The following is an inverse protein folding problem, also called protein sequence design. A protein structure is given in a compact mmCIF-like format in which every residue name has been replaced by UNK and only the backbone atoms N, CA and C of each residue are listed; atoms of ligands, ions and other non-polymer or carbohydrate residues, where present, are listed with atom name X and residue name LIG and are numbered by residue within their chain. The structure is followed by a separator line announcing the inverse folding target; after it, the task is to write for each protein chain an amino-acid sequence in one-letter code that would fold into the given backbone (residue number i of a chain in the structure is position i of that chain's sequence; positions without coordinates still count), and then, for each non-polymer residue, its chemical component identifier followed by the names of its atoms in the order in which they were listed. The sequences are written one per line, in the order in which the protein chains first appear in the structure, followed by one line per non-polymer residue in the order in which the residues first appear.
data_IF_948387332145
#
_entry.id   IF_948387332145
#
_cell.length_a   1.000
_cell.length_b   1.000
_cell.length_c   1.000
_cell.angle_alpha   90.00
_cell.angle_beta   90.00
_cell.angle_gamma   90.00
#
_symmetry.space_group_name_H-M   'P 1'
#
loop_
_entity.id
_entity.type
_entity.pdbx_description
1 polymer ?
#
# COMPACT_ATOMS: atom_id res chain seq x y z
N UNK A 1 15.04 -17.49 13.07
CA UNK A 1 15.58 -16.80 13.97
C UNK A 1 16.88 -15.89 12.58
N UNK A 2 16.41 -15.85 11.22
CA UNK A 2 17.32 -15.77 10.06
C UNK A 2 17.30 -13.97 9.49
N UNK A 3 16.10 -13.13 9.87
CA UNK A 3 16.09 -12.05 9.59
C UNK A 3 16.49 -11.14 10.40
N UNK A 4 18.04 -10.45 9.57
CA UNK A 4 19.19 -9.99 9.91
C UNK A 4 18.04 -8.21 10.21
N UNK A 5 17.26 -7.94 9.44
CA UNK A 5 16.88 -6.72 9.28
C UNK A 5 16.06 -5.99 10.41
N UNK A 6 16.25 -5.13 11.21
CA UNK A 6 15.91 -4.67 12.07
C UNK A 6 14.32 -4.08 11.94
N UNK A 7 13.55 -3.99 10.85
CA UNK A 7 12.47 -3.77 10.42
C UNK A 7 11.55 -4.97 9.70
N UNK A 8 10.30 -5.12 9.59
CA UNK A 8 9.34 -5.84 9.18
C UNK A 8 8.38 -5.26 8.89
N UNK A 9 8.04 -4.97 7.43
CA UNK A 9 6.66 -4.74 6.48
C UNK A 9 5.84 -6.08 6.73
N UNK A 10 4.36 -5.83 7.31
CA UNK A 10 3.79 -7.10 6.50
C UNK A 10 2.85 -6.35 5.32
N UNK A 11 2.95 -7.34 4.75
CA UNK A 11 2.10 -6.89 3.14
C UNK A 11 0.72 -7.77 3.15
N UNK A 12 0.23 -7.60 4.13
CA UNK A 12 -0.86 -7.75 4.08
C UNK A 12 -1.97 -6.34 3.37
N UNK A 13 -3.05 -7.10 2.67
CA UNK A 13 -3.62 -5.61 1.99
C UNK A 13 -4.32 -5.43 3.20
N UNK A 14 -4.97 -6.03 3.54
CA UNK A 14 -5.75 -5.66 4.86
C UNK A 14 -5.35 -5.84 6.18
N UNK A 15 -3.99 -5.92 6.83
CA UNK A 15 -3.92 -6.40 7.92
C UNK A 15 -4.75 -6.53 8.98
N UNK A 16 -5.15 -7.84 9.95
CA UNK A 16 -5.78 -8.07 11.10
C UNK A 16 -7.48 -7.83 10.66
N UNK A 17 -7.77 -7.89 9.60
CA UNK A 17 -9.36 -7.65 9.45
C UNK A 17 -9.17 -9.37 9.97
N UNK A 18 -9.13 -10.24 10.19
CA UNK A 18 -9.04 -11.54 10.67
C UNK A 18 -7.93 -11.82 12.21
N UNK A 19 -8.78 -10.91 12.90
CA UNK A 19 -7.72 -10.55 14.72
C UNK A 19 -6.97 -11.92 15.14
N UNK A 20 -8.00 -13.06 15.42
CA UNK A 20 -7.06 -14.58 15.83
C UNK A 20 -5.72 -14.71 15.34
N UNK A 21 -5.48 -14.24 13.68
CA UNK A 21 -4.12 -14.73 12.82
C UNK A 21 -3.32 -13.36 13.48
N UNK A 22 -3.83 -12.00 14.09
CA UNK A 22 -2.99 -11.43 14.04
C UNK A 22 -2.01 -11.53 15.69
N UNK A 23 -2.97 -12.41 16.73
CA UNK A 23 -3.10 -12.73 17.78
C UNK A 23 -1.78 -14.27 17.85
N UNK A 24 -2.24 -15.42 17.17
CA UNK A 24 -1.10 -16.51 17.00
C UNK A 24 -0.28 -16.04 16.56
N UNK A 25 0.19 -14.89 15.79
CA UNK A 25 1.42 -14.86 15.28
C UNK A 25 2.06 -14.25 16.18
N UNK A 26 1.81 -12.75 16.90
CA UNK A 26 1.92 -11.89 17.47
C UNK A 26 2.75 -13.16 19.10
N UNK A 27 1.81 -13.77 19.64
CA UNK A 27 2.28 -14.79 20.53
C UNK A 27 3.43 -15.85 20.20
N UNK A 28 3.39 -16.13 19.33
CA UNK A 28 4.67 -17.08 18.42
C UNK A 28 6.09 -16.69 18.47
N UNK A 29 5.84 -14.75 17.96
CA UNK A 29 7.05 -13.88 18.03
C UNK A 29 7.14 -13.49 19.69
N UNK A 30 6.60 -13.75 20.07
CA UNK A 30 6.71 -12.97 22.47
C UNK A 30 7.36 -14.36 22.61
N UNK A 31 7.04 -15.52 22.40
CA UNK A 31 7.76 -16.87 22.63
C UNK A 31 8.81 -17.00 22.46
N UNK A 32 9.27 -16.60 20.79
CA UNK A 32 10.84 -16.36 20.55
C UNK A 32 11.38 -15.54 20.74
N UNK A 33 11.17 -14.61 21.58
CA UNK A 33 11.41 -13.24 22.07
C UNK A 33 11.67 -12.34 20.62
N UNK A 34 11.29 -12.63 19.49
CA UNK A 34 11.22 -11.80 18.24
C UNK A 34 11.05 -10.34 18.51
N UNK A 35 12.29 -9.53 18.39
CA UNK A 35 12.32 -8.15 18.43
C UNK A 35 12.39 -7.16 17.38
N UNK A 36 11.63 -6.76 16.65
CA UNK A 36 11.73 -5.79 15.39
C UNK A 36 10.94 -4.41 15.72
N UNK A 37 11.35 -3.56 14.57
CA UNK A 37 9.42 -2.54 14.26
C UNK A 37 8.91 -2.88 12.93
N UNK A 38 7.57 -3.14 13.59
CA UNK A 38 6.28 -3.85 12.62
C UNK A 38 5.96 -2.57 11.94
N UNK A 39 5.88 -2.81 10.42
CA UNK A 39 4.80 -1.49 10.10
C UNK A 39 3.53 -2.57 8.84
N UNK A 40 2.34 -2.08 8.73
CA UNK A 40 1.41 -2.88 8.05
C UNK A 40 0.58 -1.94 7.49
N UNK A 41 -0.23 -1.93 6.51
CA UNK A 41 -1.72 -1.26 6.13
C UNK A 41 -3.30 -2.05 6.43
N UNK A 42 -3.57 -1.64 6.92
CA UNK A 42 -5.21 -1.53 7.34
C UNK A 42 -6.12 -0.89 6.75
N UNK A 43 -7.65 -0.84 7.40
CA UNK A 43 -8.21 -0.28 7.04
C UNK A 43 -9.06 0.73 8.23
N UNK A 44 -9.79 1.79 8.14
CA UNK A 44 -10.14 2.52 9.17
C UNK A 44 -11.35 1.59 9.75
N UNK A 45 -12.33 1.13 9.66
CA UNK A 45 -13.14 0.08 9.73
C UNK A 45 -12.39 -1.14 11.04
N UNK A 46 -11.48 -1.82 10.01
CA UNK A 46 -10.86 -2.95 10.79
C UNK A 46 -10.39 -2.12 11.94
N UNK A 47 -9.54 -1.40 12.50
CA UNK A 47 -8.76 -0.66 13.24
C UNK A 47 -9.86 -0.30 14.30
N UNK A 48 -10.87 0.38 14.10
CA UNK A 48 -11.81 0.80 15.01
C UNK A 48 -12.63 -0.79 15.78
N UNK A 49 -12.55 -1.42 14.86
CA UNK A 49 -13.55 -2.48 15.27
C UNK A 49 -12.48 -3.86 15.92
N UNK A 50 -11.11 -3.72 15.45
CA UNK A 50 -10.35 -4.97 15.96
C UNK A 50 -8.98 -4.36 17.04
N UNK A 51 -9.57 -3.59 17.22
CA UNK A 51 -8.55 -2.50 18.51
C UNK A 51 -7.14 -3.04 19.20
N UNK A 52 -8.06 -4.58 19.76
CA UNK A 52 -7.39 -5.17 20.84
C UNK A 52 -5.82 -5.63 20.07
N UNK A 53 -5.97 -6.36 18.86
CA UNK A 53 -4.92 -6.88 18.25
C UNK A 53 -3.99 -5.95 18.10
N UNK A 54 -4.12 -4.68 17.76
CA UNK A 54 -3.08 -3.42 17.49
C UNK A 54 -2.65 -2.80 18.53
N UNK A 55 -3.50 -2.81 19.99
CA UNK A 55 -2.48 -2.43 21.44
C UNK A 55 -1.49 -3.58 21.17
N UNK A 56 -2.05 -4.95 21.47
CA UNK A 56 -1.13 -6.27 21.36
C UNK A 56 0.23 -6.11 20.96
N UNK A 57 -0.06 -5.38 19.16
CA UNK A 57 0.96 -5.50 18.19
C UNK A 57 1.87 -4.40 18.73
N UNK A 58 1.26 -3.07 18.65
CA UNK A 58 2.31 -1.79 19.64
C UNK A 58 3.03 -2.70 20.68
N UNK A 59 2.67 -3.03 21.52
CA UNK A 59 3.74 -4.09 22.52
C UNK A 59 4.70 -4.38 22.01
N UNK A 60 4.04 -5.50 20.94
CA UNK A 60 5.57 -6.25 19.98
C UNK A 60 6.39 -5.30 19.13
N UNK A 61 6.11 -4.18 19.18
CA UNK A 61 6.45 -3.34 17.99
C UNK A 61 6.14 -2.60 17.23
N UNK A 62 5.01 -2.52 16.42
CA UNK A 62 4.20 -1.87 16.01
C UNK A 62 4.42 -0.23 15.76
N UNK A 63 4.99 0.04 15.22
CA UNK A 63 5.55 1.49 14.92
C UNK A 63 4.45 2.73 14.44
N UNK A 64 4.35 1.96 12.70
CA UNK A 64 4.04 2.86 11.98
C UNK A 64 2.87 2.20 11.46
N UNK A 65 1.52 2.81 10.57
CA UNK A 65 0.73 2.11 9.82
C UNK A 65 0.30 3.02 8.97
N UNK A 66 -0.29 2.29 7.67
CA UNK A 66 -0.64 2.65 6.23
C UNK A 66 -2.50 2.79 6.65
N UNK A 67 -3.51 3.80 6.47
CA UNK A 67 -4.46 3.56 7.14
C UNK A 67 -5.48 4.39 5.44
N UNK A 68 -5.95 3.23 4.95
CA UNK A 68 -7.10 4.04 3.61
C UNK A 68 -8.05 4.74 4.37
N UNK A 69 -8.38 5.72 3.93
CA UNK A 69 -9.43 6.57 3.98
C UNK A 69 -10.35 6.77 2.72
N UNK A 70 -11.44 6.35 2.89
CA UNK A 70 -12.58 5.34 1.77
C UNK A 70 -13.02 6.66 1.16
N UNK A 71 -13.65 7.80 1.77
CA UNK A 71 -14.01 9.12 0.86
C UNK A 71 -14.14 10.16 1.68
N UNK A 72 -13.41 10.85 1.80
CA UNK A 72 -13.79 12.29 2.54
C UNK A 72 -14.84 12.89 2.34
N UNK A 73 -15.78 13.07 2.97
CA UNK A 73 -17.41 13.66 1.97
C UNK A 73 -16.64 15.10 2.43
N UNK A 74 -17.75 15.96 0.97
CA UNK A 74 -17.18 17.25 1.71
C UNK A 74 -18.17 17.86 3.15
N UNK A 75 -19.11 16.74 3.00
CA UNK A 75 -19.85 16.77 4.52
C UNK A 75 -19.05 16.24 6.10
N UNK A 76 -18.10 15.51 5.43
CA UNK A 76 -17.21 15.08 6.51
C UNK A 76 -16.33 15.95 6.92
N UNK A 77 -16.06 16.34 5.98
CA UNK A 77 -14.60 17.75 6.34
C UNK A 77 -15.32 19.34 6.78
N UNK A 78 -16.54 19.26 6.73
CA UNK A 78 -17.40 20.45 7.42
C UNK A 78 -17.66 20.31 8.88
N UNK A 79 -18.01 18.37 9.32
CA UNK A 79 -17.82 18.27 10.70
C UNK A 79 -16.70 18.53 11.21
N UNK A 80 -15.19 18.20 10.40
CA UNK A 80 -13.99 18.38 11.53
C UNK A 80 -14.28 19.50 12.22
N UNK A 81 -14.90 20.52 11.34
CA UNK A 81 -15.30 22.13 11.43
C UNK A 81 -16.67 22.59 12.60
N UNK A 82 -17.12 21.33 12.95
CA UNK A 82 -18.07 21.30 13.63
C UNK A 82 -18.63 19.76 14.17
N UNK A 83 -18.27 19.81 15.18
CA UNK A 83 -17.90 18.48 16.45
C UNK A 83 -19.15 17.91 16.41
N UNK A 84 -19.51 17.19 15.52
CA UNK A 84 -20.93 16.27 15.42
C UNK A 84 -20.96 15.05 14.88
N UNK A 85 -21.26 13.88 15.50
CA UNK A 85 -20.58 12.61 15.28
C UNK A 85 -19.37 11.87 14.27
N UNK A 86 -18.72 11.41 14.97
CA UNK A 86 -17.52 10.65 14.35
C UNK A 86 -17.67 9.93 13.05
N UNK A 87 -17.18 10.78 12.19
CA UNK A 87 -16.97 9.58 10.76
C UNK A 87 -15.85 8.90 11.20
N UNK A 88 -16.33 7.60 10.76
CA UNK A 88 -15.36 6.51 11.17
C UNK A 88 -13.77 6.55 10.77
N UNK A 89 -13.60 7.52 9.30
CA UNK A 89 -12.29 7.80 9.42
C UNK A 89 -11.48 9.03 11.15
N UNK A 90 -12.47 9.75 11.36
CA UNK A 90 -11.78 10.15 12.52
C UNK A 90 -11.94 9.53 13.89
N UNK A 91 -12.35 8.68 13.72
CA UNK A 91 -12.79 7.70 14.57
C UNK A 91 -11.55 6.64 15.10
N UNK A 92 -10.86 6.30 13.75
CA UNK A 92 -9.90 5.74 13.45
C UNK A 92 -8.31 6.40 13.66
N UNK A 93 -8.26 7.37 13.28
CA UNK A 93 -7.59 8.40 13.75
C UNK A 93 -7.04 8.48 15.01
N UNK A 94 -8.16 8.77 15.95
CA UNK A 94 -8.19 8.75 17.36
C UNK A 94 -7.65 7.95 17.71
N UNK A 95 -8.12 6.46 17.51
CA UNK A 95 -8.45 5.17 18.16
C UNK A 95 -6.51 4.96 18.03
N UNK A 96 -5.78 5.36 16.60
CA UNK A 96 -4.52 5.04 16.30
C UNK A 96 -3.56 5.59 17.35
N UNK A 97 -3.67 7.09 17.55
CA UNK A 97 -3.04 8.09 18.84
C UNK A 97 -3.30 7.52 20.07
N UNK A 98 -4.59 7.26 20.44
CA UNK A 98 -4.39 6.11 21.63
C UNK A 98 -3.53 5.40 21.82
N UNK A 99 -3.67 4.21 20.70
CA UNK A 99 -2.52 2.87 20.51
C UNK A 99 -1.48 3.56 21.19
N UNK A 100 -0.47 4.65 20.33
CA UNK A 100 0.37 5.59 19.77
C UNK A 100 0.94 5.29 18.84
N UNK A 101 0.63 4.77 17.95
CA UNK A 101 1.05 4.08 16.80
C UNK A 101 1.24 5.19 15.49
N UNK A 102 1.92 5.65 14.96
CA UNK A 102 2.09 6.20 14.05
C UNK A 102 1.39 6.21 12.63
N UNK A 103 0.53 7.25 12.12
CA UNK A 103 -0.20 6.50 11.32
C UNK A 103 0.18 7.51 9.62
N UNK A 104 0.28 7.25 7.90
CA UNK A 104 0.38 7.75 7.44
C UNK A 104 -1.18 7.15 6.30
N UNK A 105 -1.90 8.66 6.04
CA UNK A 105 -3.36 8.35 5.60
C UNK A 105 -3.05 8.19 4.16
N UNK A 106 -3.59 7.18 3.56
CA UNK A 106 -3.44 6.90 2.11
C UNK A 106 -5.10 7.54 1.17
N UNK A 107 -4.97 7.94 0.83
CA UNK A 107 -6.10 9.29 0.00
C UNK A 107 -6.10 8.65 -1.62
N UNK A 108 -7.73 8.69 -1.65
CA UNK A 108 -7.62 8.29 -3.56
C UNK A 108 -8.07 9.52 -3.70
N UNK A 109 -7.15 10.04 -4.94
CA UNK A 109 -8.54 11.55 -5.45
C UNK A 109 -9.28 11.24 -6.66
N UNK A 110 -10.44 11.59 -6.48
CA UNK A 110 -11.37 10.96 -7.95
C UNK A 110 -10.79 12.10 -8.76
N UNK A 111 -10.80 12.19 -10.44
CA UNK A 111 -10.36 12.44 -11.25
C UNK A 111 -11.56 13.41 -11.62
N UNK A 112 -12.54 13.63 -10.97
CA UNK A 112 -13.99 14.13 -10.92
C UNK A 112 -13.77 15.43 -9.73
N UNK A 113 -12.54 15.68 -9.74
CA UNK A 113 -12.66 16.75 -8.62
C UNK A 113 -12.28 17.51 -9.54
N UNK A 114 -12.98 19.09 -8.40
CA UNK A 114 -12.45 20.51 -8.67
C UNK A 114 -11.89 20.97 -7.80
N UNK A 115 -11.47 22.52 -8.51
CA UNK A 115 -10.40 22.81 -7.65
C UNK A 115 -10.38 23.02 -6.07
N UNK A 116 -11.62 23.12 -5.85
CA UNK A 116 -12.60 23.50 -4.22
C UNK A 116 -12.37 22.61 -3.32
N UNK A 117 -12.60 21.07 -4.27
CA UNK A 117 -12.16 19.46 -3.87
C UNK A 117 -11.04 19.38 -3.25
N UNK A 118 -9.82 19.71 -4.16
CA UNK A 118 -8.55 20.37 -3.84
C UNK A 118 -8.04 21.30 -2.57
N UNK A 119 -8.82 22.20 -2.62
CA UNK A 119 -8.82 22.78 -1.56
C UNK A 119 -9.12 22.57 -0.07
N UNK A 120 -10.21 21.98 -0.15
CA UNK A 120 -10.76 21.51 1.10
C UNK A 120 -9.84 20.06 1.79
N UNK A 121 -9.35 19.58 1.03
CA UNK A 121 -8.53 18.29 1.25
C UNK A 121 -6.94 18.90 1.50
N UNK A 122 -6.47 19.78 1.20
CA UNK A 122 -5.29 20.62 1.42
C UNK A 122 -5.15 21.28 2.59
N UNK A 123 -6.58 21.92 3.12
CA UNK A 123 -6.83 22.86 4.02
C UNK A 123 -7.26 21.65 5.55
N UNK A 124 -7.82 20.74 5.11
CA UNK A 124 -7.88 19.60 5.58
C UNK A 124 -6.35 18.51 6.46
N UNK A 125 -5.69 18.43 5.16
CA UNK A 125 -4.41 17.93 5.75
C UNK A 125 -3.39 18.40 5.82
N UNK A 126 -3.69 20.61 6.33
CA UNK A 126 -2.85 21.03 7.09
C UNK A 126 -3.54 20.84 8.61
N UNK A 127 -4.98 20.44 8.84
CA UNK A 127 -5.06 20.88 10.34
C UNK A 127 -4.78 19.38 10.89
N UNK A 128 -4.60 18.20 10.51
CA UNK A 128 -4.16 16.93 11.21
C UNK A 128 -2.90 16.94 11.34
N UNK A 129 -1.95 16.48 12.54
CA UNK A 129 -0.68 15.46 12.71
C UNK A 129 -0.49 14.64 11.77
N UNK A 130 -1.27 13.65 11.13
CA UNK A 130 -0.54 12.60 10.69
C UNK A 130 0.00 12.98 8.73
N UNK A 131 0.79 12.16 8.46
CA UNK A 131 0.70 11.98 6.67
C UNK A 131 -0.04 11.85 5.85
N UNK A 132 -0.39 12.14 5.12
CA UNK A 132 -1.22 12.35 3.81
C UNK A 132 -0.71 11.93 2.70
N UNK A 133 -0.79 10.95 2.04
CA UNK A 133 -0.60 10.07 0.79
C UNK A 133 -1.74 10.67 -0.10
N UNK A 134 -1.60 11.06 -1.21
CA UNK A 134 -2.45 11.21 -2.53
C UNK A 134 -2.01 10.19 -3.80
N UNK A 135 -2.82 9.50 -3.87
CA UNK A 135 -3.09 8.70 -5.53
C UNK A 135 -4.19 9.12 -6.15
N UNK A 136 -4.33 8.44 -7.59
CA UNK A 136 -5.00 9.10 -8.45
C UNK A 136 -6.47 7.63 -8.21
N UNK A 137 -7.70 7.56 -8.59
CA UNK A 137 -8.25 6.64 -8.54
C UNK A 137 -8.21 5.72 -9.64
N UNK A 138 -7.64 4.66 -9.72
CA UNK A 138 -7.29 4.16 -11.14
C UNK A 138 -8.21 2.62 -10.59
N UNK A 139 -8.99 2.03 -11.55
CA UNK A 139 -9.86 1.06 -12.39
C UNK A 139 -9.02 -0.28 -12.48
N UNK A 140 -8.60 -1.35 -12.08
CA UNK A 140 -7.97 -2.21 -12.49
C UNK A 140 -8.53 -3.16 -12.86
N UNK A 141 -7.95 -4.20 -14.27
CA UNK A 141 -8.44 -5.13 -14.95
C UNK A 141 -8.71 -6.31 -13.77
N UNK A 142 -9.89 -6.80 -13.89
CA UNK A 142 -10.35 -7.72 -12.61
C UNK A 142 -10.79 -7.07 -11.42
N UNK A 143 -10.64 -5.73 -11.11
CA UNK A 143 -11.52 -5.84 -9.73
C UNK A 143 -13.11 -4.67 -9.94
N UNK A 144 -13.44 -4.94 -9.12
CA UNK A 144 -15.52 -4.14 -9.51
C UNK A 144 -15.67 -3.15 -9.93
N UNK A 145 -14.58 -2.02 -9.62
CA UNK A 145 -14.43 -0.26 -10.43
C UNK A 145 -13.89 -0.76 -12.11
N UNK A 146 -13.30 -1.89 -12.17
CA UNK A 146 -13.15 -1.97 -13.70
C UNK A 146 -14.19 -2.64 -14.37
N UNK A 147 -15.15 -3.03 -13.77
CA UNK A 147 -16.64 -3.23 -14.57
C UNK A 147 -17.55 -2.71 -13.99
N UNK A 148 -17.09 -1.90 -12.95
CA UNK A 148 -18.35 -0.70 -12.91
C UNK A 148 -18.44 0.85 -12.92
N UNK A 149 -17.62 1.08 -13.37
CA UNK A 149 -16.82 2.82 -13.73
C UNK A 149 -17.52 2.67 -14.33
N UNK A 150 -18.79 3.72 -14.98
CA UNK A 150 -19.45 4.30 -15.77
C UNK A 150 -18.72 4.74 -16.13
N UNK A 151 -17.44 5.92 -16.47
CA UNK A 151 -16.99 6.29 -16.90
C UNK A 151 -16.40 6.14 -17.97
N UNK A 152 -16.08 6.14 -19.42
CA UNK A 152 -14.85 5.66 -20.35
C UNK A 152 -13.42 5.72 -19.98
N UNK A 153 -12.70 4.88 -19.91
CA UNK A 153 -10.88 5.13 -19.93
C UNK A 153 -10.79 5.84 -20.65
N UNK A 154 -10.14 6.75 -20.58
CA UNK A 154 -9.08 8.16 -21.32
C UNK A 154 -8.22 7.41 -22.06
N UNK A 155 -7.49 6.37 -21.79
CA UNK A 155 -6.57 5.22 -22.11
C UNK A 155 -6.37 4.07 -21.46
N UNK A 156 -5.50 3.22 -22.69
CA UNK A 156 -5.32 1.87 -22.34
C UNK A 156 -4.06 1.77 -21.84
N UNK A 157 -3.04 3.01 -22.41
CA UNK A 157 -1.52 2.69 -21.98
C UNK A 157 -1.02 2.23 -20.65
N UNK A 158 -1.18 1.04 -20.40
CA UNK A 158 -0.55 0.10 -19.35
C UNK A 158 0.31 0.99 -18.57
N UNK A 159 1.06 1.63 -19.01
CA UNK A 159 2.24 2.76 -18.33
C UNK A 159 1.70 3.76 -17.55
N UNK A 160 0.42 3.60 -18.02
CA UNK A 160 -0.34 4.95 -16.73
C UNK A 160 -1.36 4.57 -15.75
N UNK A 161 -1.14 3.48 -15.60
CA UNK A 161 -1.81 2.56 -14.30
C UNK A 161 -1.38 2.55 -13.51
N UNK A 162 -1.00 3.23 -13.00
CA UNK A 162 0.10 3.37 -12.06
C UNK A 162 0.31 4.05 -10.41
N UNK A 163 -1.39 4.06 -10.40
CA UNK A 163 -1.84 5.30 -8.87
C UNK A 163 -1.38 6.46 -8.94
N UNK A 164 -0.54 7.27 -9.73
CA UNK A 164 -0.64 8.59 -10.17
C UNK A 164 -1.05 9.08 -11.18
N UNK A 165 -1.01 8.81 -12.56
CA UNK A 165 -1.72 9.00 -13.68
C UNK A 165 -3.42 8.99 -13.98
N UNK A 166 -4.38 9.86 -14.25
CA UNK A 166 -5.59 10.03 -14.63
C UNK A 166 -6.07 9.25 -15.79
N UNK A 167 -6.43 8.13 -15.48
CA UNK A 167 -6.70 7.24 -16.55
C UNK A 167 -8.70 7.22 -16.82
N UNK A 168 -9.43 8.19 -16.16
CA UNK A 168 -10.62 8.35 -16.54
C UNK A 168 -10.70 9.61 -16.39
N UNK A 169 -11.99 10.15 -17.12
CA UNK A 169 -12.18 11.60 -17.82
C UNK A 169 -11.70 12.12 -16.21
N UNK A 170 -11.13 13.64 -16.73
CA UNK A 170 -11.18 14.31 -15.22
C UNK A 170 -12.67 15.56 -15.72
N UNK A 171 -13.00 16.64 -14.58
CA UNK A 171 -13.61 16.84 -14.25
C UNK A 171 -13.06 18.43 -14.79
N UNK A 172 -12.07 18.71 -14.41
CA UNK A 172 -11.02 19.98 -14.78
C UNK A 172 -10.32 19.53 -16.16
N UNK A 173 -9.77 20.14 -16.70
CA UNK A 173 -8.89 20.39 -18.01
C UNK A 173 -7.26 19.49 -17.39
N UNK A 174 -6.87 18.45 -18.01
CA UNK A 174 -6.14 17.24 -17.58
C UNK A 174 -5.30 18.56 -16.57
N UNK A 175 -4.23 19.24 -17.92
CA UNK A 175 -3.25 19.70 -17.09
C UNK A 175 -3.58 20.64 -16.01
N UNK A 176 -4.55 20.92 -15.54
CA UNK A 176 -5.22 21.90 -14.51
C UNK A 176 -5.41 20.72 -13.11
N UNK A 177 -5.74 19.02 -13.65
CA UNK A 177 -5.78 18.36 -12.83
C UNK A 177 -4.83 18.38 -12.25
N UNK A 178 -3.60 17.74 -12.67
CA UNK A 178 -2.21 17.65 -12.33
C UNK A 178 -1.68 18.48 -11.37
N UNK A 179 -1.76 20.44 -11.90
CA UNK A 179 -1.22 21.18 -11.30
C UNK A 179 -1.69 21.19 -9.79
N UNK A 180 -3.59 21.07 -9.35
CA UNK A 180 -4.06 20.54 -8.47
C UNK A 180 -3.32 19.54 -7.46
N UNK A 181 -3.15 18.66 -8.01
CA UNK A 181 -2.77 17.55 -7.83
C UNK A 181 -1.24 17.31 -7.27
N UNK A 182 -0.67 17.96 -7.79
CA UNK A 182 0.97 18.57 -7.39
C UNK A 182 1.06 19.86 -6.40
N UNK A 183 -0.02 20.42 -6.68
CA UNK A 183 -0.02 21.53 -5.18
C UNK A 183 -0.16 21.26 -4.02
N UNK A 184 -1.71 20.22 -4.26
CA UNK A 184 -1.62 19.46 -2.83
C UNK A 184 -0.54 18.60 -2.27
N UNK A 185 0.15 17.76 -2.83
CA UNK A 185 1.35 16.67 -2.99
C UNK A 185 2.52 18.10 -2.14
N UNK A 186 2.70 18.89 -2.90
CA UNK A 186 3.46 20.15 -2.20
C UNK A 186 3.16 20.36 -1.40
N UNK A 187 2.02 21.09 -0.79
CA UNK A 187 1.57 21.92 0.05
C UNK A 187 1.70 20.60 1.64
N UNK A 188 1.04 19.57 1.46
CA UNK A 188 1.40 18.26 2.61
C UNK A 188 3.09 18.21 2.89
N UNK A 189 3.51 17.40 1.91
CA UNK A 189 5.11 17.52 1.89
C UNK A 189 5.78 18.54 2.79
N UNK A 190 5.28 19.86 2.64
CA UNK A 190 6.19 21.08 3.08
C UNK A 190 5.82 21.12 5.00
N UNK A 191 4.60 20.62 4.68
CA UNK A 191 4.03 20.91 6.26
C UNK A 191 4.70 19.54 7.11
N UNK A 192 4.95 18.43 6.89
CA UNK A 192 6.44 17.55 7.50
C UNK A 192 7.75 17.68 7.30
N UNK A 193 8.14 18.54 6.37
CA UNK A 193 9.19 19.04 6.48
C UNK A 193 9.45 19.97 7.22
N UNK A 194 8.87 21.22 8.02
CA UNK A 194 9.13 22.00 8.96
C UNK A 194 10.43 21.83 9.80
N UNK A 195 11.01 22.65 10.50
CA UNK A 195 12.39 22.83 11.56
C UNK A 195 12.40 21.71 12.29
N UNK A 196 11.64 20.99 12.85
CA UNK A 196 11.92 19.67 13.39
C UNK A 196 12.38 18.52 12.86
N UNK A 197 11.34 18.40 11.66
CA UNK A 197 11.83 17.40 10.65
C UNK A 197 13.20 17.08 10.21
N UNK A 198 12.90 18.61 9.67
CA UNK A 198 14.54 19.07 8.75
C UNK A 198 16.08 18.82 9.43
N UNK A 199 15.45 18.51 11.05
CA UNK A 199 16.82 18.38 12.28
C UNK A 199 16.69 16.77 12.17
N UNK A 200 15.99 16.19 12.15
CA UNK A 200 15.57 14.66 12.33
C UNK A 200 15.64 13.82 11.47
N UNK A 201 15.47 14.44 10.23
CA UNK A 201 16.24 14.30 8.36
C UNK A 201 17.82 14.48 8.90
N UNK A 202 18.36 14.96 9.16
CA UNK A 202 19.74 15.80 9.39
C UNK A 202 20.18 14.36 9.74
N UNK A 203 19.95 14.17 11.48
CA UNK A 203 20.49 13.40 12.05
C UNK A 203 20.44 12.26 11.45
N UNK A 204 19.08 11.68 10.65
CA UNK A 204 18.92 10.41 10.38
C UNK A 204 20.05 10.29 9.15
N UNK A 205 20.48 11.28 8.33
CA UNK A 205 20.84 11.54 6.76
C UNK A 205 22.42 11.17 7.60
N UNK A 206 23.10 12.35 8.61
CA UNK A 206 24.44 11.81 9.69
C UNK A 206 24.55 10.37 9.90
N UNK A 207 23.44 9.98 10.40
CA UNK A 207 23.81 8.24 11.10
C UNK A 207 24.03 7.42 9.78
N UNK A 208 22.81 7.75 8.93
CA UNK A 208 23.09 6.67 7.79
C UNK A 208 24.26 7.13 6.79
N UNK A 209 24.89 8.17 7.00
CA UNK A 209 26.06 8.61 5.97
C UNK A 209 27.08 8.20 6.88
N UNK A 210 27.56 7.78 8.09
CA UNK A 210 28.30 7.50 8.86
C UNK A 210 28.22 5.43 8.56
N UNK A 211 27.21 5.03 8.25
CA UNK A 211 27.00 4.19 8.57
C UNK A 211 27.04 3.76 6.41
N UNK A 212 27.59 4.99 5.75
CA UNK A 212 27.61 4.71 4.12
C UNK A 212 26.72 4.65 3.59
N UNK A 213 25.58 4.57 3.92
CA UNK A 213 24.14 4.31 3.06
C UNK A 213 23.89 6.10 2.57
N UNK A 214 24.10 6.26 1.42
CA UNK A 214 24.03 7.60 1.22
C UNK A 214 22.63 7.89 -0.18
N UNK A 215 22.12 6.56 0.04
CA UNK A 215 20.91 6.75 -0.86
C UNK A 215 19.63 7.75 -0.29
N UNK A 216 19.90 7.99 0.83
CA UNK A 216 19.13 8.83 1.26
C UNK A 216 19.17 9.83 1.12
N UNK A 217 20.51 10.35 0.78
CA UNK A 217 20.46 11.78 0.43
C UNK A 217 20.14 12.45 -1.16
N UNK A 218 19.87 11.13 -1.44
CA UNK A 218 20.08 11.00 -2.84
C UNK A 218 18.41 11.04 -3.56
N UNK A 219 17.81 10.25 -2.57
CA UNK A 219 16.02 10.30 -2.32
C UNK A 219 15.75 11.89 -2.40
N UNK A 220 15.89 12.44 -1.07
CA UNK A 220 15.58 13.80 -0.86
C UNK A 220 16.09 14.65 -1.74
N UNK A 221 17.18 14.55 -3.10
CA UNK A 221 17.07 15.84 -3.98
C UNK A 221 16.28 15.06 -5.42
N UNK A 222 15.60 14.01 -5.43
CA UNK A 222 14.84 13.57 -6.53
C UNK A 222 13.55 13.93 -6.16
N UNK A 223 12.82 14.28 -4.87
CA UNK A 223 11.56 14.38 -4.56
C UNK A 223 11.26 15.66 -5.66
N UNK A 224 11.93 16.43 -5.57
CA UNK A 224 11.13 17.61 -6.71
C UNK A 224 10.98 17.28 -8.36
N UNK A 225 11.79 16.22 -8.66
CA UNK A 225 12.22 16.21 -10.13
C UNK A 225 10.80 14.41 -10.46
N UNK A 226 10.26 14.48 -8.73
CA UNK A 226 9.08 13.12 -9.48
C UNK A 226 7.51 13.51 -9.18
N UNK A 227 7.25 14.68 -8.47
CA UNK A 227 5.75 15.65 -8.57
C UNK A 227 6.10 16.23 -9.53
N UNK A 228 5.88 16.40 -10.62
CA UNK A 228 5.87 17.50 -11.61
C UNK A 228 4.41 17.34 -12.58
N UNK A 229 3.95 18.46 -12.85
CA UNK A 229 2.76 18.19 -13.00
C UNK A 229 2.96 18.34 -14.90
N UNK A 230 3.80 19.11 -15.49
CA UNK A 230 3.72 18.83 -16.74
C UNK A 230 4.59 17.43 -17.34
N UNK A 231 5.43 16.98 -16.34
CA UNK A 231 5.59 15.49 -16.85
C UNK A 231 4.30 14.53 -16.93
N UNK A 232 3.80 14.65 -15.85
CA UNK A 232 1.98 13.58 -15.65
C UNK A 232 1.48 13.78 -16.79
N UNK A 233 1.11 15.43 -17.07
CA UNK A 233 0.88 15.86 -18.66
C UNK A 233 0.89 15.32 -19.51
N UNK A 234 2.60 15.18 -19.91
CA UNK A 234 2.98 14.65 -21.41
C UNK A 234 3.11 13.38 -21.29
N UNK A 235 3.51 12.87 -20.52
CA UNK A 235 3.48 11.08 -20.22
C UNK A 235 2.36 10.56 -21.43
N UNK A 236 0.76 11.60 -21.59
CA UNK A 236 -0.55 10.93 -21.68
C UNK A 236 -0.04 11.27 -23.28
N UNK A 237 0.52 11.80 -23.95
CA UNK A 237 0.32 11.90 -25.62
C UNK A 237 2.12 11.15 -26.04
N UNK A 238 2.70 10.48 -24.78
CA UNK A 238 3.74 9.14 -25.43
C UNK A 238 3.10 8.61 -26.03
N UNK A 239 3.75 7.76 -27.47
CA UNK A 239 3.31 6.47 -27.79
C UNK A 239 3.19 5.00 -27.19
N UNK A 240 2.20 4.31 -27.01
CA UNK A 240 1.64 3.39 -25.75
C UNK A 240 2.53 2.26 -25.99
N UNK A 241 3.00 2.13 -26.35
CA UNK A 241 3.99 0.29 -26.43
C UNK A 241 3.43 -0.70 -25.87
N UNK A 242 2.50 -0.34 -25.17
CA UNK A 242 1.32 -1.82 -24.67
C UNK A 242 0.43 -1.77 -24.12
N UNK A 243 -0.65 -1.80 -24.69
CA UNK A 243 -2.03 -1.42 -24.55
C UNK A 243 -2.86 -2.62 -23.77
N UNK A 244 -3.76 -2.13 -22.43
CA UNK A 244 -4.56 -3.30 -21.99
C UNK A 244 -5.45 -3.62 -23.33
N UNK A 245 -6.31 -4.69 -22.57
CA UNK A 245 -7.64 -4.82 -23.33
C UNK A 245 -8.77 -4.41 -22.43
N UNK A 246 -9.07 -3.40 -23.26
CA UNK A 246 -10.76 -2.85 -22.55
C UNK A 246 -11.56 -3.98 -21.63
N UNK A 247 -12.35 -3.57 -20.74
CA UNK A 247 -13.34 -4.10 -20.05
C UNK A 247 -14.35 -4.50 -21.12
N UNK A 248 -14.45 -6.19 -20.87
CA UNK A 248 -15.22 -6.44 -22.11
C UNK A 248 -16.96 -6.44 -21.83
N UNK A 249 -17.32 -5.63 -20.97
CA UNK A 249 -18.44 -5.17 -20.98
C UNK A 249 -18.71 -4.17 -19.78
N UNK A 250 -19.63 -3.36 -19.48
CA UNK A 250 -19.73 -2.57 -18.26
C UNK A 250 -21.15 -3.10 -17.84
N UNK A 251 -21.10 -2.89 -16.53
CA UNK A 251 -22.25 -3.86 -15.32
C UNK A 251 -22.59 -2.62 -14.10
N UNK A 252 -23.95 -2.61 -14.68
CA UNK A 252 -24.46 -0.84 -14.19
C UNK A 252 -24.68 -1.48 -12.11
N UNK A 253 -24.39 -2.33 -12.00
CA UNK A 253 -24.59 -2.89 -10.67
C UNK A 253 -23.51 -4.25 -10.14
N UNK A 254 -22.86 -4.52 -9.23
CA UNK A 254 -21.84 -5.15 -8.66
C UNK A 254 -22.03 -6.41 -9.15
N UNK A 255 -20.87 -7.16 -10.00
CA UNK A 255 -20.53 -8.37 -10.76
C UNK A 255 -20.37 -9.23 -9.49
N UNK A 256 -21.28 -10.47 -10.15
CA UNK A 256 -20.79 -11.88 -8.97
C UNK A 256 -19.36 -12.09 -9.30
N UNK A 257 -18.88 -12.53 -8.37
CA UNK A 257 -17.27 -12.93 -8.00
C UNK A 257 -16.90 -13.67 -8.63
N UNK A 258 -17.22 -15.21 -9.34
CA UNK A 258 -17.04 -15.31 -10.77
C UNK A 258 -16.37 -13.97 -11.94
N UNK A 259 -17.10 -13.23 -12.11
CA UNK A 259 -16.51 -12.15 -13.00
C UNK A 259 -15.26 -11.59 -12.39
N UNK A 260 -15.06 -11.04 -11.48
CA UNK A 260 -13.66 -10.44 -10.49
C UNK A 260 -12.87 -11.25 -10.34
N UNK A 261 -11.44 -11.23 -10.66
CA UNK A 261 -10.32 -11.85 -10.44
C UNK A 261 -10.36 -12.03 -9.06
N UNK A 262 -10.91 -13.36 -8.55
CA UNK A 262 -11.02 -13.94 -7.06
C UNK A 262 -10.33 -15.37 -7.23
N UNK A 263 -8.71 -15.12 -6.49
CA UNK A 263 -8.31 -16.44 -6.54
C UNK A 263 -9.29 -17.30 -5.94
N UNK A 264 -9.97 -18.57 -6.08
CA UNK A 264 -11.31 -19.10 -5.52
C UNK A 264 -10.10 -20.52 -5.18
N UNK A 265 -9.74 -20.58 -3.50
CA UNK A 265 -9.52 -21.45 -2.95
C UNK A 265 -9.66 -23.10 -3.67
N UNK A 266 -10.80 -23.25 -3.88
CA UNK A 266 -11.42 -24.48 -3.97
C UNK A 266 -10.76 -25.29 -5.49
N UNK A 267 -10.11 -24.55 -6.38
CA UNK A 267 -9.39 -24.92 -7.00
C UNK A 267 -8.32 -25.28 -7.34
N UNK A 268 -7.73 -25.16 -5.74
CA UNK A 268 -6.26 -26.05 -5.68
C UNK A 268 -6.43 -27.41 -5.10
N UNK A 269 -7.74 -27.82 -4.35
CA UNK A 269 -8.23 -28.40 -3.96
C UNK A 269 -8.50 -30.24 -5.25
N UNK A 270 -8.72 -29.47 -6.33
CA UNK A 270 -8.85 -30.34 -7.27
C UNK A 270 -7.46 -30.39 -8.28
N UNK A 271 -6.91 -29.36 -8.16
CA UNK A 271 -5.59 -29.59 -8.86
C UNK A 271 -4.49 -30.68 -8.14
N UNK A 272 -4.45 -31.03 -6.78
CA UNK A 272 -3.61 -31.39 -6.19
C UNK A 272 -4.25 -32.73 -6.35
N UNK A 273 -5.10 -33.34 -6.72
CA UNK A 273 -5.71 -35.01 -7.17
C UNK A 273 -4.95 -35.01 -8.84
N UNK A 274 -4.16 -34.65 -9.22
CA UNK A 274 -3.37 -34.77 -10.90
C UNK A 274 -2.03 -35.02 -10.64
N UNK A 275 -1.53 -35.02 -9.29
CA UNK A 275 0.13 -35.60 -9.53
C UNK A 275 -0.28 -36.78 -9.55
N UNK A 276 0.41 -37.57 -10.28
CA UNK A 276 0.48 -39.09 -10.34
C UNK A 276 1.96 -39.65 -9.61
N UNK A 277 1.92 -40.13 -8.20
CA UNK A 277 2.90 -40.53 -7.56
C UNK A 277 3.77 -41.18 -8.53
N UNK A 278 4.59 -40.94 -8.62
CA UNK A 278 5.45 -41.55 -9.71
C UNK A 278 6.88 -41.63 -8.53
N UNK A 279 6.50 -42.64 -7.68
CA UNK A 279 7.62 -43.55 -7.00
C UNK A 279 7.87 -44.29 -7.30
N UNK A 280 9.33 -43.62 -7.74
CA UNK A 280 10.76 -44.51 -8.03
C UNK A 280 11.21 -43.94 -6.69
N UNK A 281 11.75 -45.71 -6.34
CA UNK A 281 12.90 -45.74 -4.83
C UNK A 281 14.28 -45.28 -5.71
N UNK A 282 14.80 -44.07 -4.98
CA UNK A 282 15.94 -43.93 -5.01
C UNK A 282 16.70 -45.17 -4.28
N UNK A 283 17.69 -46.23 -5.09
CA UNK A 283 18.40 -47.11 -4.54
C UNK A 283 19.79 -46.02 -4.39
N UNK A 284 19.87 -46.13 -2.98
CA UNK A 284 21.11 -45.45 -2.40
C UNK A 284 22.13 -46.94 -2.82
N UNK A 285 23.23 -46.51 -4.02
CA UNK A 285 24.15 -48.05 -4.04
C UNK A 285 25.45 -46.88 -2.39
N UNK A 286 25.09 -47.90 -1.20
CA UNK A 286 26.37 -47.56 -0.16
C UNK A 286 27.12 -49.38 -0.50
N UNK A 287 28.65 -49.59 -1.47
CA UNK A 287 28.70 -50.70 -0.39
C UNK A 287 30.22 -50.09 -0.95
N UNK A 288 31.07 -50.04 0.07
CA UNK A 288 32.43 -49.55 0.66
C UNK A 288 33.36 -51.04 0.16
N UNK A 289 34.32 -50.49 -0.33
CA UNK A 289 35.52 -51.42 -0.44
C UNK A 289 35.54 -52.49 0.36
N UNK A 290 36.61 -53.88 0.53
CA UNK A 290 37.22 -53.89 0.99
C UNK A 290 38.74 -54.53 -0.06
N UNK A 291 39.61 -53.84 0.30
CA UNK A 291 41.15 -54.94 0.39
C UNK A 291 41.17 -56.11 0.69
N UNK A 292 41.89 -57.25 -0.15
CA UNK A 292 42.94 -57.27 -0.20
C UNK A 292 43.43 -58.06 -1.13
N UNK A 293 45.02 -58.12 -2.06
CA UNK A 293 45.92 -59.29 -2.57
C UNK A 293 45.31 -59.84 -3.84
N UNK A 294 46.85 -59.75 -4.69
CA UNK A 294 47.69 -60.65 -5.42
C UNK A 294 46.94 -61.06 -6.65
N UNK A 295 47.43 -60.66 -7.58
CA UNK A 295 49.23 -61.17 -8.06
C UNK A 295 49.41 -61.60 -9.31
N UNK A 296 50.58 -61.09 -9.91
CA UNK A 296 51.15 -61.40 -11.21
C UNK A 296 50.99 -61.84 -12.40
N UNK A 297 51.76 -60.80 -13.35
CA UNK A 297 52.18 -60.95 -14.94
C UNK A 297 51.19 -60.10 -15.06
#
# INVERSE_FOLDING_TARGET
RSIAEPNVFIVDDVAFIHPEHGFEIGHELEKRKVKKAYYLETRTDVLCRNREVFEYWRRLGLEYMFLGLEAIDEDALKLHRKRSSPDINLKALEVAREIGVTVAINLIADPSWDERRFDVVRQWALEIPEIVHITVATPYPGTETWLTESRKLTTLDYRLFDIQHAVLPTRLPLDRFYQELVKTQAVINRKHLGWQGLKDVARLAAGLAVKGQTNFLRMLWKFNSVYNADRQYADHFREARYQMRPPSFHMDSRPRGEALYIHNPRARAADDSTHPTNGRPVRTEMAGEPMERSGDT
#
